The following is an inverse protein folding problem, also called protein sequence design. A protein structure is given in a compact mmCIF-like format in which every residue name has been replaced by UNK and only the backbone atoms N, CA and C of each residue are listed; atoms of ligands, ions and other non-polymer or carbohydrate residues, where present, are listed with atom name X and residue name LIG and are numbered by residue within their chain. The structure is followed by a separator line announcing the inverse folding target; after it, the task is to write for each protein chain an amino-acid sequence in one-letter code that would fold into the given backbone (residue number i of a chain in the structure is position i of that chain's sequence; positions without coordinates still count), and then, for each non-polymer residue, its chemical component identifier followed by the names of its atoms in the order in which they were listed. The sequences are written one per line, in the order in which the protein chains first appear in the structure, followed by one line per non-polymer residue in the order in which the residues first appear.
data_IF_536828221911
#
_entry.id   IF_536828221911
#
_cell.length_a   1.000
_cell.length_b   1.000
_cell.length_c   1.000
_cell.angle_alpha   90.00
_cell.angle_beta   90.00
_cell.angle_gamma   90.00
#
_symmetry.space_group_name_H-M   'P 1'
#
loop_
_entity.id
_entity.type
_entity.pdbx_description
1 polymer ?
#
# COMPACT_ATOMS: atom_id res chain seq x y z
N UNK A 1 -13.25 22.47 6.07
CA UNK A 1 -13.42 21.17 5.63
C UNK A 1 -13.35 20.37 6.90
N UNK A 2 -13.83 19.61 6.83
CA UNK A 2 -13.77 18.66 7.86
C UNK A 2 -12.55 17.87 8.10
N UNK A 3 -12.04 18.06 9.21
CA UNK A 3 -10.60 17.35 9.16
C UNK A 3 -10.77 15.81 9.48
N UNK A 4 -10.07 15.27 8.81
CA UNK A 4 -9.81 13.76 8.83
C UNK A 4 -8.96 13.55 10.57
N UNK A 5 -9.78 12.46 11.40
CA UNK A 5 -9.79 12.46 12.43
C UNK A 5 -8.42 11.31 12.76
N UNK A 6 -7.42 11.57 12.89
CA UNK A 6 -6.34 10.40 12.62
C UNK A 6 -6.64 8.91 13.80
N UNK A 7 -7.22 9.61 14.84
CA UNK A 7 -7.85 8.67 15.74
C UNK A 7 -8.85 7.45 14.82
N UNK A 8 -9.71 7.74 14.54
CA UNK A 8 -10.80 7.44 13.66
C UNK A 8 -10.46 6.37 12.26
N UNK A 9 -9.64 7.18 11.54
CA UNK A 9 -8.35 6.71 10.58
C UNK A 9 -8.29 5.35 11.61
N UNK A 10 -7.27 5.11 12.13
CA UNK A 10 -6.66 4.23 12.93
C UNK A 10 -7.53 3.11 13.49
N UNK A 11 -8.48 3.89 14.11
CA UNK A 11 -9.60 2.47 14.72
C UNK A 11 -10.18 1.82 13.41
N UNK A 12 -10.67 2.24 12.43
CA UNK A 12 -10.97 1.62 11.31
C UNK A 12 -10.40 0.99 10.64
N UNK A 13 -8.87 1.39 10.39
CA UNK A 13 -7.81 0.49 9.94
C UNK A 13 -7.89 -0.87 10.93
N UNK A 14 -7.68 -0.75 11.96
CA UNK A 14 -7.41 -1.79 13.46
C UNK A 14 -8.70 -2.65 13.09
N UNK A 15 -10.08 -2.29 12.70
CA UNK A 15 -11.24 -2.97 12.83
C UNK A 15 -11.00 -3.77 11.26
N UNK A 16 -10.63 -2.81 10.24
CA UNK A 16 -10.45 -3.71 9.19
C UNK A 16 -9.53 -5.00 9.13
N UNK A 17 -8.07 -4.86 9.93
CA UNK A 17 -7.65 -5.96 10.09
C UNK A 17 -7.47 -6.87 10.73
N UNK A 18 -8.62 -6.71 11.96
CA UNK A 18 -9.28 -7.49 12.49
C UNK A 18 -9.99 -8.73 12.20
N UNK A 19 -11.21 -7.72 11.32
CA UNK A 19 -12.50 -8.49 10.66
C UNK A 19 -11.74 -9.65 9.81
N UNK A 20 -11.01 -8.66 9.13
CA UNK A 20 -10.12 -9.29 7.73
C UNK A 20 -9.31 -10.49 7.97
N UNK A 21 -8.58 -10.50 8.94
CA UNK A 21 -7.62 -11.33 9.77
C UNK A 21 -8.44 -13.07 10.25
N UNK A 22 -9.81 -12.64 10.61
CA UNK A 22 -10.70 -13.75 11.46
C UNK A 22 -11.67 -13.56 10.21
N UNK A 23 -11.83 -13.49 8.99
CA UNK A 23 -12.84 -14.17 7.76
C UNK A 23 -11.13 -15.15 7.12
N UNK A 24 -9.97 -14.73 6.98
CA UNK A 24 -9.07 -15.58 6.17
C UNK A 24 -9.03 -16.69 7.40
N UNK A 25 -8.75 -16.73 8.59
CA UNK A 25 -8.69 -17.51 9.52
C UNK A 25 -9.83 -18.45 9.41
N UNK A 26 -11.27 -18.14 9.51
CA UNK A 26 -12.82 -18.43 10.06
C UNK A 26 -13.20 -19.34 8.26
N UNK A 27 -12.72 -18.53 7.27
CA UNK A 27 -13.74 -19.00 6.39
C UNK A 27 -13.22 -20.26 5.37
N UNK A 28 -13.81 -20.93 5.23
CA UNK A 28 -13.30 -22.22 4.72
C UNK A 28 -13.02 -21.76 2.92
N UNK A 29 -11.84 -22.40 2.42
CA UNK A 29 -11.26 -21.89 1.49
C UNK A 29 -10.64 -20.76 1.30
N UNK A 30 -10.32 -19.85 2.02
CA UNK A 30 -9.30 -18.60 1.48
C UNK A 30 -7.66 -18.37 1.81
N UNK A 31 -7.60 -20.06 2.69
CA UNK A 31 -6.49 -20.03 2.26
C UNK A 31 -6.03 -21.48 1.80
N UNK A 32 -4.48 -21.38 1.01
CA UNK A 32 -4.42 -22.50 0.69
C UNK A 32 -4.31 -24.11 1.79
N UNK A 33 -4.16 -24.78 1.35
CA UNK A 33 -4.59 -26.29 2.19
C UNK A 33 -2.64 -26.52 2.54
N UNK A 34 -2.16 -26.69 1.14
CA UNK A 34 -0.56 -27.08 1.44
C UNK A 34 0.44 -25.30 1.63
N UNK A 35 -0.40 -25.01 2.48
CA UNK A 35 0.30 -23.36 3.27
C UNK A 35 1.43 -23.92 4.32
N UNK A 36 2.43 -23.60 4.06
CA UNK A 36 3.54 -24.12 5.26
C UNK A 36 3.30 -23.27 6.40
N UNK A 37 3.39 -23.29 7.45
CA UNK A 37 3.44 -22.24 8.74
C UNK A 37 2.30 -21.77 9.24
N UNK A 38 2.45 -21.23 10.61
CA UNK A 38 0.91 -20.78 11.23
C UNK A 38 -0.10 -20.18 11.17
N UNK A 39 -1.04 -21.33 11.20
CA UNK A 39 -2.32 -20.40 10.21
C UNK A 39 -2.53 -19.14 10.69
N UNK A 40 -2.59 -18.53 12.22
CA UNK A 40 -2.56 -17.60 12.20
C UNK A 40 -1.95 -16.08 11.79
N UNK A 41 -0.72 -16.52 11.58
CA UNK A 41 0.81 -15.49 11.12
C UNK A 41 -0.05 -15.61 9.31
N UNK A 42 -0.83 -16.68 8.65
CA UNK A 42 -0.82 -16.54 7.41
C UNK A 42 -2.16 -15.78 7.09
N UNK A 43 -3.17 -15.95 7.86
CA UNK A 43 -4.42 -15.26 7.75
C UNK A 43 -3.95 -13.82 7.95
N UNK A 44 -3.10 -13.35 8.75
CA UNK A 44 -2.87 -11.85 9.14
C UNK A 44 -2.36 -11.48 7.91
N UNK A 45 -1.23 -12.23 7.31
CA UNK A 45 -0.55 -11.80 6.22
C UNK A 45 -1.57 -11.61 5.37
N UNK A 46 -2.29 -12.49 4.54
CA UNK A 46 -3.51 -12.62 3.41
C UNK A 46 -4.11 -11.36 4.31
N UNK A 47 -4.82 -10.92 5.06
CA UNK A 47 -5.46 -9.94 4.94
C UNK A 47 -4.72 -8.31 5.06
N UNK A 48 -3.22 -8.54 6.03
CA UNK A 48 -2.57 -7.04 5.24
C UNK A 48 -2.26 -6.82 3.78
N UNK A 49 -2.07 -7.86 3.15
CA UNK A 49 -1.81 -8.24 1.73
C UNK A 49 -3.03 -7.86 0.80
N UNK A 50 -3.75 -8.11 0.77
CA UNK A 50 -4.91 -7.67 0.74
C UNK A 50 -5.87 -6.17 0.78
N UNK A 51 -5.41 -5.85 2.13
CA UNK A 51 -5.49 -4.78 2.34
C UNK A 51 -4.58 -3.33 1.99
N UNK A 52 -3.72 -3.58 1.80
CA UNK A 52 -2.70 -2.74 1.38
C UNK A 52 -2.50 -2.76 0.04
N UNK A 53 -3.12 -3.97 -1.00
CA UNK A 53 -3.10 -4.15 -2.36
C UNK A 53 -2.18 -4.90 -3.32
N UNK A 54 -1.82 -5.23 -2.35
CA UNK A 54 0.02 -5.62 -2.61
C UNK A 54 -0.33 -7.34 -3.45
N UNK A 55 -0.99 -8.33 -2.63
CA UNK A 55 -1.89 -9.46 -3.36
C UNK A 55 -0.83 -10.14 -3.76
N UNK A 56 0.25 -10.82 -3.34
CA UNK A 56 1.39 -11.82 -4.03
C UNK A 56 0.34 -12.79 -4.50
N UNK A 57 -1.12 -13.67 -3.76
CA UNK A 57 -1.13 -14.56 -4.18
C UNK A 57 -0.56 -15.74 -4.09
N UNK A 58 0.18 -15.83 -3.29
CA UNK A 58 0.88 -16.87 -2.97
C UNK A 58 0.25 -18.11 -1.94
N UNK A 59 -0.51 -16.98 -0.75
CA UNK A 59 -1.24 -18.45 -0.03
C UNK A 59 -2.62 -18.24 -0.29
N UNK A 60 -3.00 -17.45 -0.97
CA UNK A 60 -4.43 -16.70 -0.65
C UNK A 60 -5.17 -16.04 -2.42
N UNK A 61 -6.25 -16.68 -2.69
CA UNK A 61 -7.07 -17.82 -2.17
C UNK A 61 -7.00 -19.06 -2.61
N UNK A 62 -7.25 -19.96 -1.89
CA UNK A 62 -7.16 -21.33 -2.21
C UNK A 62 -8.33 -22.07 -3.45
N UNK A 63 -7.98 -23.18 -4.46
CA UNK A 63 -8.39 -23.13 -5.60
C UNK A 63 -9.98 -23.93 -5.19
N UNK A 64 -10.69 -23.82 -3.99
CA UNK A 64 -11.63 -24.36 -3.69
C UNK A 64 -12.40 -23.32 -2.10
N UNK A 65 -12.24 -22.43 -3.36
CA UNK A 65 -12.58 -20.54 -2.34
C UNK A 65 -14.18 -20.63 -2.77
N UNK A 66 -14.95 -20.81 -2.07
CA UNK A 66 -16.35 -20.61 -1.96
C UNK A 66 -17.38 -19.56 -2.32
N UNK A 67 -18.33 -19.17 -2.12
CA UNK A 67 -19.53 -18.34 -2.69
C UNK A 67 -19.10 -17.42 -1.83
N UNK A 68 -19.02 -17.31 0.14
CA UNK A 68 -18.50 -16.49 0.89
C UNK A 68 -17.53 -15.70 0.43
N UNK A 69 -16.45 -16.69 0.40
CA UNK A 69 -14.87 -16.19 0.26
C UNK A 69 -14.84 -15.14 -0.42
N UNK A 70 -15.47 -15.08 -1.72
CA UNK A 70 -15.05 -14.85 -2.86
C UNK A 70 -16.09 -13.60 -2.84
N UNK A 71 -17.13 -12.96 -1.57
CA UNK A 71 -17.61 -11.92 -1.57
C UNK A 71 -16.68 -11.04 -0.63
N UNK A 72 -16.63 -11.86 0.18
CA UNK A 72 -15.55 -11.49 1.69
C UNK A 72 -14.36 -10.58 0.99
N UNK A 73 -13.27 -11.51 -0.11
CA UNK A 73 -12.35 -11.14 -0.47
C UNK A 73 -12.94 -9.56 -1.42
N UNK A 74 -13.60 -9.37 -2.08
CA UNK A 74 -13.89 -8.44 -2.95
C UNK A 74 -14.39 -7.08 -1.90
N UNK A 75 -15.04 -7.25 -1.00
CA UNK A 75 -15.36 -6.59 0.27
C UNK A 75 -14.29 -6.10 0.58
N UNK A 76 -13.49 -6.84 1.16
CA UNK A 76 -12.33 -6.72 1.75
C UNK A 76 -10.90 -5.42 0.66
N UNK A 77 -11.05 -5.87 -0.19
CA UNK A 77 -10.59 -5.18 -1.69
C UNK A 77 -11.19 -3.70 -1.41
N UNK A 78 -11.96 -3.71 -1.82
CA UNK A 78 -12.76 -2.55 -2.23
C UNK A 78 -12.37 -1.45 -0.74
N UNK A 79 -12.62 -2.15 0.29
CA UNK A 79 -12.09 -1.57 1.75
C UNK A 79 -10.91 -0.92 1.94
N UNK A 80 -10.16 -1.90 1.55
CA UNK A 80 -8.37 -1.97 1.41
C UNK A 80 -8.13 -0.58 0.34
N UNK A 81 -8.97 -0.73 -0.66
CA UNK A 81 -8.59 0.59 -1.85
C UNK A 81 -9.15 1.86 -1.09
N UNK A 82 -10.51 1.96 -0.87
CA UNK A 82 -10.91 3.49 -0.02
C UNK A 82 -9.81 3.93 1.08
N UNK A 83 -9.16 2.91 1.56
CA UNK A 83 -8.68 3.32 3.05
C UNK A 83 -7.42 3.69 2.42
N UNK A 84 -6.57 2.71 1.84
CA UNK A 84 -4.43 3.18 1.44
C UNK A 84 -4.91 3.75 0.43
N UNK A 85 -5.30 3.59 -0.26
CA UNK A 85 -5.19 5.34 -1.57
C UNK A 85 -5.84 6.34 -1.19
N UNK A 86 -6.54 6.69 -0.27
CA UNK A 86 -7.35 7.72 -0.29
C UNK A 86 -6.67 8.31 1.62
N UNK A 87 -7.04 8.49 2.83
CA UNK A 87 -6.80 8.65 3.91
C UNK A 87 -5.22 8.94 4.19
N UNK A 88 -4.91 7.39 3.91
CA UNK A 88 -3.50 6.40 4.24
C UNK A 88 -2.08 7.45 3.53
N UNK A 89 -2.81 7.40 2.00
CA UNK A 89 -1.38 8.26 1.57
C UNK A 89 -1.66 9.72 1.67
N UNK A 90 -2.84 10.60 1.88
CA UNK A 90 -2.82 12.13 2.71
C UNK A 90 -1.99 12.21 3.63
N UNK A 91 -2.44 11.03 4.91
CA UNK A 91 -1.98 11.44 6.37
C UNK A 91 -0.08 10.87 5.88
N UNK A 92 0.07 10.01 4.68
CA UNK A 92 1.72 9.43 4.92
C UNK A 92 2.03 10.83 3.96
N UNK A 93 1.78 11.83 3.25
CA UNK A 93 2.49 13.27 2.51
C UNK A 93 2.51 14.68 3.61
N UNK A 94 1.57 14.26 4.40
CA UNK A 94 2.16 14.89 5.77
C UNK A 94 2.50 15.49 6.62
N UNK A 95 3.52 13.89 7.21
CA UNK A 95 4.59 13.97 7.92
C UNK A 95 6.33 13.97 6.80
N UNK A 96 5.92 12.94 5.74
CA UNK A 96 7.07 13.22 4.80
C UNK A 96 8.11 14.87 4.42
N UNK A 97 6.32 15.59 4.95
CA UNK A 97 7.57 17.24 4.14
C UNK A 97 7.73 17.63 5.35
N UNK A 98 7.84 16.64 6.82
CA UNK A 98 8.50 16.97 8.13
C UNK A 98 9.92 16.97 7.97
N UNK A 99 10.55 16.02 7.07
CA UNK A 99 11.82 15.10 7.41
C UNK A 99 12.45 15.98 6.39
N UNK A 100 13.91 16.62 6.83
CA UNK A 100 15.32 17.11 5.90
C UNK A 100 15.47 16.08 4.88
N UNK A 101 15.61 16.10 3.28
CA UNK A 101 15.73 15.53 2.44
C UNK A 101 14.37 15.68 1.65
N UNK A 102 12.98 15.71 2.46
CA UNK A 102 11.90 15.23 1.41
C UNK A 102 11.59 14.08 1.05
N UNK A 103 11.08 13.73 0.06
CA UNK A 103 10.15 12.56 0.36
C UNK A 103 11.26 11.23 -0.38
N UNK A 104 12.96 11.70 -0.78
CA UNK A 104 13.42 10.57 -1.45
C UNK A 104 14.00 10.16 0.00
N UNK A 105 14.60 10.51 0.75
CA UNK A 105 15.05 10.42 2.16
C UNK A 105 14.51 9.23 2.90
N UNK A 106 13.06 9.28 3.28
CA UNK A 106 12.33 8.18 3.75
C UNK A 106 12.25 6.60 2.55
N UNK A 107 12.01 7.21 1.38
CA UNK A 107 12.24 5.98 0.04
C UNK A 107 13.48 5.37 -0.13
N UNK A 108 14.59 5.82 0.24
CA UNK A 108 16.07 5.29 0.53
C UNK A 108 15.95 4.38 1.86
N UNK A 109 15.49 5.36 2.60
CA UNK A 109 15.40 4.06 3.81
C UNK A 109 14.84 2.92 3.85
N UNK A 110 13.22 3.02 3.31
CA UNK A 110 12.39 1.88 3.15
C UNK A 110 13.06 1.17 2.51
N UNK A 111 13.15 1.44 0.96
CA UNK A 111 14.27 0.36 0.21
C UNK A 111 15.13 -0.35 1.06
N UNK A 112 16.58 0.66 2.16
CA UNK A 112 17.97 -0.61 2.50
C UNK A 112 16.89 -1.02 4.01
N UNK A 113 15.75 -0.41 4.24
CA UNK A 113 15.10 -1.47 5.52
C UNK A 113 14.26 -2.59 4.92
N UNK A 114 13.78 -2.89 4.06
CA UNK A 114 13.10 -3.89 3.39
C UNK A 114 14.05 -4.93 2.35
N UNK A 115 14.95 -4.34 1.70
CA UNK A 115 16.17 -5.47 1.77
C UNK A 115 16.94 -6.34 2.71
N UNK A 116 17.38 -5.35 4.44
CA UNK A 116 18.03 -5.65 5.09
C UNK A 116 17.01 -6.81 5.51
N UNK A 117 15.37 -6.71 5.75
CA UNK A 117 14.89 -7.73 6.03
C UNK A 117 14.76 -8.60 5.20
N UNK A 118 14.56 -9.01 4.15
CA UNK A 118 14.32 -9.73 3.50
C UNK A 118 15.71 -10.32 3.31
N UNK A 119 16.65 -9.95 3.60
CA UNK A 119 18.02 -10.92 3.24
C UNK A 119 18.59 -11.36 4.32
N UNK A 120 17.87 -10.98 5.43
CA UNK A 120 18.64 -11.48 7.04
C UNK A 120 17.28 -12.57 7.20
N UNK A 121 16.51 -12.27 7.26
CA UNK A 121 15.39 -13.30 7.45
C UNK A 121 14.99 -14.96 6.44
N UNK A 122 15.15 -13.89 5.44
CA UNK A 122 14.63 -14.64 4.31
C UNK A 122 15.50 -15.53 3.61
N UNK A 123 17.12 -15.40 3.78
CA UNK A 123 18.14 -15.23 3.14
C UNK A 123 18.16 -14.96 1.41
N UNK A 124 17.66 -14.59 1.00
CA UNK A 124 17.65 -13.83 -0.27
C UNK A 124 18.73 -13.18 -0.60
N UNK A 125 19.38 -13.33 -2.02
CA UNK A 125 20.59 -12.75 -2.15
C UNK A 125 19.76 -10.94 -2.54
N UNK A 126 20.31 -10.17 -2.89
CA UNK A 126 20.52 -9.19 -2.62
C UNK A 126 19.42 -7.96 -3.85
N UNK A 127 19.95 -8.66 -4.82
CA UNK A 127 18.80 -8.48 -5.91
C UNK A 127 17.12 -9.08 -6.16
N UNK A 128 17.20 -10.20 -5.34
CA UNK A 128 15.69 -10.49 -5.04
C UNK A 128 15.08 -9.54 -4.01
N UNK A 129 15.37 -10.11 -3.04
CA UNK A 129 15.46 -8.99 -1.91
C UNK A 129 15.24 -7.52 -2.25
N UNK A 130 15.54 -6.44 -2.80
CA UNK A 130 15.58 -5.30 -3.39
C UNK A 130 14.46 -5.75 -4.50
N UNK A 131 14.25 -6.38 -5.36
CA UNK A 131 13.32 -6.37 -6.77
C UNK A 131 11.61 -7.12 -5.54
N UNK A 132 11.58 -7.49 -4.60
CA UNK A 132 10.32 -7.96 -3.80
C UNK A 132 10.18 -6.75 -2.74
N UNK A 133 11.32 -5.54 -2.32
CA UNK A 133 11.21 -5.07 -1.79
C UNK A 133 9.94 -3.65 -2.86
N UNK A 134 10.60 -3.74 -3.77
CA UNK A 134 9.76 -2.89 -4.72
C UNK A 134 8.55 -3.02 -4.98
N UNK A 135 8.45 -4.16 -5.71
CA UNK A 135 7.29 -4.96 -5.80
C UNK A 135 6.30 -5.00 -4.54
N UNK A 136 6.94 -4.61 -3.45
CA UNK A 136 6.20 -5.47 -1.78
C UNK A 136 5.28 -3.15 -2.35
N UNK A 137 6.64 -2.24 -2.12
CA UNK A 137 6.01 -1.12 -2.17
C UNK A 137 5.69 -0.01 -3.21
N UNK A 138 5.41 -0.97 -4.57
CA UNK A 138 4.68 -0.61 -5.44
C UNK A 138 3.18 -0.64 -5.75
N UNK A 139 3.25 -1.95 -4.60
CA UNK A 139 1.70 -2.52 -4.65
C UNK A 139 1.34 -3.25 -5.79
N UNK A 140 2.87 -3.89 -6.48
CA UNK A 140 2.73 -4.87 -7.80
C UNK A 140 2.12 -6.37 -7.58
N UNK A 141 2.99 -6.58 -6.61
CA UNK A 141 3.10 -7.94 -5.93
C UNK A 141 2.58 -9.29 -7.12
N UNK A 142 3.86 -9.61 -7.64
CA UNK A 142 3.19 -10.65 -9.11
C UNK A 142 3.85 -12.14 -8.43
N UNK A 143 4.02 -12.41 -7.02
CA UNK A 143 4.28 -13.42 -6.26
C UNK A 143 5.04 -14.12 -6.86
N UNK A 144 5.65 -13.93 -7.87
CA UNK A 144 6.95 -14.44 -8.17
C UNK A 144 7.91 -14.89 -7.04
N UNK A 145 7.92 -14.02 -6.27
CA UNK A 145 9.11 -13.75 -4.87
C UNK A 145 8.25 -13.77 -3.96
N UNK A 146 8.15 -14.77 -2.67
CA UNK A 146 7.07 -13.89 -1.71
C UNK A 146 8.19 -14.52 -0.32
N UNK A 147 7.73 -14.26 0.72
CA UNK A 147 8.36 -14.70 2.09
C UNK A 147 8.24 -15.87 2.28
N UNK A 148 8.56 -17.26 2.32
CA UNK A 148 8.19 -18.72 2.62
C UNK A 148 8.22 -18.80 4.45
N UNK A 149 8.69 -17.93 5.02
CA UNK A 149 9.46 -18.23 6.55
C UNK A 149 7.86 -17.37 7.43
N UNK A 150 7.31 -17.76 8.79
CA UNK A 150 6.38 -16.70 9.51
C UNK A 150 7.07 -16.20 10.03
N UNK A 151 8.13 -15.57 9.74
CA UNK A 151 8.76 -14.70 10.46
C UNK A 151 9.27 -13.51 9.21
N UNK A 152 9.20 -14.16 8.65
CA UNK A 152 9.36 -13.08 6.87
C UNK A 152 8.19 -12.60 6.22
N UNK A 153 6.75 -13.25 6.51
CA UNK A 153 5.09 -13.13 5.97
C UNK A 153 5.33 -11.90 7.36
N UNK A 154 5.30 -12.18 8.60
CA UNK A 154 4.68 -10.97 9.38
C UNK A 154 5.86 -9.85 9.43
N UNK A 155 7.07 -10.22 8.88
CA UNK A 155 8.21 -8.80 8.62
C UNK A 155 7.63 -8.16 7.30
N UNK A 156 6.97 -9.17 6.19
CA UNK A 156 6.40 -8.40 5.05
C UNK A 156 5.19 -7.88 5.68
N UNK A 157 4.38 -8.28 6.19
CA UNK A 157 3.26 -7.51 6.41
C UNK A 157 3.31 -6.01 7.16
N UNK A 158 3.84 -6.33 8.07
CA UNK A 158 4.15 -5.10 8.73
C UNK A 158 5.22 -4.13 7.69
N UNK A 159 5.72 -4.83 6.68
CA UNK A 159 6.84 -3.49 5.96
C UNK A 159 5.73 -2.90 5.10
N UNK A 160 4.58 -4.03 4.46
CA UNK A 160 3.90 -3.45 3.50
C UNK A 160 3.27 -2.24 4.44
N UNK A 161 2.65 -2.52 5.28
CA UNK A 161 2.05 -1.23 5.99
C UNK A 161 2.50 -0.01 6.32
N UNK A 162 3.85 -0.25 6.53
CA UNK A 162 4.80 1.37 6.38
C UNK A 162 5.46 1.60 4.72
N UNK A 163 5.85 0.69 4.03
CA UNK A 163 6.02 1.22 2.97
C UNK A 163 5.37 2.07 1.52
N UNK A 164 3.72 1.73 2.00
CA UNK A 164 2.63 2.09 1.03
C UNK A 164 2.75 3.46 1.40
N UNK A 165 2.85 3.77 2.83
CA UNK A 165 2.82 5.34 2.74
C UNK A 165 3.97 6.03 2.16
N UNK A 166 5.03 5.65 2.20
CA UNK A 166 6.24 6.23 1.54
C UNK A 166 5.89 6.68 -0.26
N UNK A 167 5.45 5.27 -0.45
CA UNK A 167 5.35 5.58 -2.01
C UNK A 167 4.24 6.81 -2.44
N UNK A 168 3.53 7.05 -1.21
CA UNK A 168 2.54 7.89 -1.97
C UNK A 168 2.98 9.36 -2.10
N UNK A 169 4.08 9.43 -0.71
CA UNK A 169 4.83 10.94 -1.24
C UNK A 169 5.54 10.88 -2.64
N UNK A 170 6.04 10.06 -2.81
CA UNK A 170 6.80 10.14 -4.27
C UNK A 170 6.20 9.92 -5.25
N UNK A 171 4.79 9.86 -5.19
CA UNK A 171 4.40 9.67 -6.75
C UNK A 171 3.35 11.12 -7.01
N UNK A 172 3.58 12.12 -5.81
CA UNK A 172 3.09 14.00 -5.86
C UNK A 172 4.46 14.37 -7.46
N UNK A 173 5.55 14.33 -6.87
CA UNK A 173 6.18 14.92 -8.34
C UNK A 173 6.25 14.63 -9.65
N UNK A 174 5.74 13.60 -9.62
CA UNK A 174 5.35 12.36 -10.88
C UNK A 174 3.56 12.74 -11.38
N UNK A 175 2.88 13.13 -10.29
CA UNK A 175 1.33 13.74 -10.26
C UNK A 175 1.50 15.11 -11.53
N UNK A 176 2.34 16.04 -10.77
CA UNK A 176 2.90 17.44 -11.10
C UNK A 176 2.97 17.12 -12.58
N UNK A 177 4.50 16.51 -12.91
CA UNK A 177 4.85 16.59 -13.89
C UNK A 177 4.15 16.04 -14.94
N UNK A 178 3.01 15.09 -14.61
CA UNK A 178 1.99 14.68 -15.93
C UNK A 178 1.06 15.21 -15.85
N UNK A 179 0.63 15.99 -15.06
CA UNK A 179 -0.37 17.26 -14.90
C UNK A 179 -0.11 18.79 -16.11
N UNK A 180 1.19 19.05 -15.71
CA UNK A 180 1.55 19.37 -16.92
C UNK A 180 1.54 19.71 -18.08
N UNK A 181 2.65 17.92 -17.90
CA UNK A 181 1.64 17.59 -19.55
C UNK A 181 0.92 17.37 -20.40
N UNK A 182 -0.14 16.85 -19.83
CA UNK A 182 -1.34 16.76 -20.02
C UNK A 182 -2.62 17.87 -19.86
N UNK A 183 -2.34 19.21 -19.63
CA UNK A 183 -3.22 19.93 -19.39
C UNK A 183 -2.46 21.28 -20.41
N UNK A 184 -3.46 21.19 -20.89
CA UNK A 184 -3.92 22.90 -22.11
C UNK A 184 -3.56 23.42 -21.44
N UNK A 185 -2.31 24.29 -21.65
CA UNK A 185 -2.48 25.77 -20.71
C UNK A 185 -3.35 26.60 -21.15
N UNK A 186 -4.19 27.27 -20.46
CA UNK A 186 -5.11 28.48 -20.83
C UNK A 186 -4.56 28.84 -21.95
N UNK A 187 -5.46 29.80 -22.92
CA UNK A 187 -4.99 31.13 -23.68
C UNK A 187 -5.09 32.04 -22.62
N UNK A 188 -3.94 32.88 -22.98
CA UNK A 188 -3.97 34.23 -22.13
C UNK A 188 -5.21 34.61 -22.50
N UNK A 189 -6.25 35.71 -21.02
CA UNK A 189 -7.19 36.02 -21.16
C UNK A 189 -6.71 36.99 -21.70
N UNK A 190 -7.30 37.89 -22.86
CA UNK A 190 -7.11 39.14 -23.57
C UNK A 190 -7.22 40.26 -22.02
N UNK A 191 -5.95 40.87 -22.14
CA UNK A 191 -5.72 42.20 -21.10
C UNK A 191 -6.77 43.10 -21.35
N UNK A 192 -7.94 43.03 -20.76
CA UNK A 192 -9.02 44.23 -20.79
C UNK A 192 -8.00 46.12 -20.78
N UNK A 193 -7.93 46.43 -22.07
CA UNK A 193 -7.63 48.07 -21.41
C UNK A 193 -8.48 48.81 -20.82
N UNK A 194 -7.90 48.76 -19.69
CA UNK A 194 -8.14 50.00 -19.03
C UNK A 194 -8.62 51.25 -19.78
N UNK A 195 -9.81 51.58 -20.33
CA UNK A 195 -9.81 52.87 -21.08
C UNK A 195 -9.60 54.02 -19.88
N UNK A 196 -8.13 54.77 -20.16
CA UNK A 196 -8.40 55.19 -19.12
C UNK A 196 -9.67 56.31 -19.19
N UNK A 197 -10.52 57.19 -18.36
CA UNK A 197 -11.36 57.88 -18.75
C UNK A 197 -10.46 59.74 -18.43
N UNK A 198 -10.39 60.06 -19.24
CA UNK A 198 -9.56 61.55 -19.23
C UNK A 198 -10.97 62.46 -19.29
N UNK A 199 -11.01 63.01 -17.67
CA UNK A 199 -11.79 63.97 -17.42
C UNK A 199 -10.39 65.01 -17.16
#
# INVERSE_FOLDING_TARGET
MAELSTTRLLTVAASLLGIGTLGFYHIDGMMADDAKGDRWINAFYCCVMTLTTVGYGDICPSNKLSHLGRVFIVSLSFCGLGMFCGPVMDFASSWTKRIPGGVLGPGVCALAMGMSLFMMIEDMPAFDAAYLTIITGTTVGYGDLSASTDSGRLATAFFAILVINVIGGLLQPAKGYLSDLCLVKPKPKPRKKKRRKND
#
